data_IF_181431477000
#
_entry.id   IF_181431477000
#
_cell.length_a   1.000
_cell.length_b   1.000
_cell.length_c   1.000
_cell.angle_alpha   90.00
_cell.angle_beta   90.00
_cell.angle_gamma   90.00
#
_symmetry.space_group_name_H-M   'P 1'
#
loop_
_entity.id
_entity.type
_entity.pdbx_description
1 polymer ?
#
# COMPACT_ATOMS: atom_id res chain seq x y z
N UNK A 1 7.57 9.08 12.20
CA UNK A 1 7.39 9.34 13.44
C UNK A 1 7.26 7.91 14.38
N UNK A 2 8.11 7.94 15.16
CA UNK A 2 8.33 6.21 16.11
C UNK A 2 7.70 6.44 17.27
N UNK A 3 6.66 5.15 17.68
CA UNK A 3 5.98 4.53 18.12
C UNK A 3 6.68 3.40 18.56
N UNK A 4 7.39 2.98 20.18
CA UNK A 4 7.98 1.49 20.82
C UNK A 4 9.08 1.21 19.09
N UNK A 5 8.45 0.13 18.86
CA UNK A 5 9.07 -0.73 17.66
C UNK A 5 8.44 -0.12 16.47
N UNK A 6 7.57 0.46 16.41
CA UNK A 6 6.95 1.34 14.79
C UNK A 6 7.70 2.50 14.74
N UNK A 7 8.29 2.29 13.47
CA UNK A 7 8.17 3.70 12.44
C UNK A 7 7.12 4.02 11.74
N UNK A 8 6.50 5.19 11.96
CA UNK A 8 5.39 5.33 11.49
C UNK A 8 5.55 6.63 10.49
N UNK A 9 5.35 6.61 9.11
CA UNK A 9 5.24 7.84 8.12
C UNK A 9 3.71 7.83 7.11
N UNK A 10 2.96 8.98 7.42
CA UNK A 10 1.84 9.12 6.65
C UNK A 10 2.36 10.11 5.16
N UNK A 11 1.97 9.99 4.31
CA UNK A 11 1.80 11.11 3.41
C UNK A 11 0.63 11.17 2.21
N UNK A 12 0.34 11.87 1.49
CA UNK A 12 -0.77 12.43 1.15
C UNK A 12 -0.64 11.75 -0.72
N UNK A 13 -2.11 10.79 -0.46
CA UNK A 13 -1.93 9.89 -1.74
C UNK A 13 -2.44 10.75 -2.97
N UNK A 14 -3.13 12.33 -2.30
CA UNK A 14 -4.07 13.07 -2.65
C UNK A 14 -3.04 14.11 -3.77
N UNK A 15 -1.97 14.15 -3.65
CA UNK A 15 -0.92 14.74 -4.49
C UNK A 15 -0.47 14.38 -5.98
N UNK A 16 -1.06 12.81 -6.07
CA UNK A 16 -0.95 11.81 -6.93
C UNK A 16 -1.83 12.14 -8.03
N UNK A 17 -3.07 12.91 -7.63
CA UNK A 17 -4.48 12.96 -8.48
C UNK A 17 -4.60 14.47 -8.54
N UNK A 18 -4.73 15.27 -7.51
CA UNK A 18 -4.79 16.59 -8.01
C UNK A 18 -3.44 18.05 -8.31
N UNK A 19 -2.86 17.02 -9.38
CA UNK A 19 -1.52 17.78 -9.58
C UNK A 19 -1.98 19.09 -10.56
N UNK A 20 -2.98 19.45 -10.97
CA UNK A 20 -3.46 21.09 -11.44
C UNK A 20 -3.07 22.26 -10.01
N UNK A 21 -3.20 21.03 -8.46
CA UNK A 21 -2.57 22.51 -7.65
C UNK A 21 -0.84 22.43 -7.85
N UNK A 22 -0.18 21.95 -8.81
CA UNK A 22 1.01 21.98 -8.71
C UNK A 22 2.36 20.64 -8.50
N UNK A 23 3.13 20.82 -9.15
CA UNK A 23 3.98 19.95 -9.47
C UNK A 23 5.14 19.40 -8.02
N UNK A 24 5.25 20.51 -7.72
CA UNK A 24 6.49 20.44 -7.00
C UNK A 24 5.74 20.29 -5.40
N UNK A 25 4.81 20.61 -5.17
CA UNK A 25 4.43 19.53 -3.61
C UNK A 25 4.51 18.03 -3.67
N UNK A 26 3.94 17.60 -4.68
CA UNK A 26 4.58 16.26 -4.97
C UNK A 26 5.83 15.61 -4.77
N UNK A 27 6.36 16.33 -5.87
CA UNK A 27 8.19 15.80 -5.60
C UNK A 27 8.53 16.49 -4.14
N UNK A 28 8.46 17.72 -3.46
CA UNK A 28 8.87 18.06 -2.36
C UNK A 28 8.40 16.53 -1.17
N UNK A 29 7.23 15.91 -1.28
CA UNK A 29 6.62 14.50 -0.76
C UNK A 29 7.63 13.47 -1.12
N UNK A 30 7.52 13.26 -2.13
CA UNK A 30 8.45 12.30 -2.88
C UNK A 30 10.33 12.07 -2.40
N UNK A 31 10.45 13.26 -2.50
CA UNK A 31 12.14 13.69 -2.09
C UNK A 31 11.71 13.04 -0.73
N UNK A 32 11.36 13.76 -0.02
CA UNK A 32 10.99 13.80 1.65
C UNK A 32 10.73 12.26 1.97
N UNK A 33 10.24 11.84 1.60
CA UNK A 33 9.81 10.01 1.73
C UNK A 33 10.89 9.21 1.56
N UNK A 34 11.47 9.26 0.66
CA UNK A 34 12.95 8.70 0.19
C UNK A 34 13.94 8.82 1.61
N UNK A 35 14.12 9.96 2.01
CA UNK A 35 15.05 10.56 3.09
C UNK A 35 14.37 10.08 4.23
N UNK A 36 13.31 9.95 4.56
CA UNK A 36 12.61 9.31 5.34
C UNK A 36 12.37 8.15 5.09
N UNK A 37 12.14 7.16 4.58
CA UNK A 37 12.55 5.53 4.48
C UNK A 37 13.86 5.11 4.43
N UNK A 38 14.73 5.45 3.41
CA UNK A 38 16.58 5.57 4.03
C UNK A 38 16.68 5.68 5.64
N UNK A 39 16.56 6.89 6.04
CA UNK A 39 16.90 6.50 7.63
C UNK A 39 16.26 5.87 8.45
N UNK A 40 14.77 5.29 7.90
CA UNK A 40 14.03 4.41 8.56
C UNK A 40 14.64 2.84 8.57
N UNK A 41 15.40 2.90 7.36
CA UNK A 41 15.29 1.38 7.26
C UNK A 41 17.21 1.24 7.49
N UNK A 42 18.17 2.11 8.00
CA UNK A 42 19.44 2.01 8.54
C UNK A 42 19.22 1.01 9.40
N UNK A 43 20.27 -0.18 9.49
CA UNK A 43 20.29 -1.12 9.97
C UNK A 43 20.08 -1.22 12.13
N UNK A 44 20.75 0.43 12.17
CA UNK A 44 20.30 0.88 13.50
C UNK A 44 18.78 1.37 14.24
N UNK A 45 18.82 1.82 13.26
CA UNK A 45 17.03 2.06 13.00
C UNK A 45 15.98 0.99 13.26
N UNK A 46 16.28 -0.29 12.42
CA UNK A 46 15.81 -1.12 11.95
C UNK A 46 15.71 -1.82 13.42
N UNK A 47 16.68 -1.96 14.12
CA UNK A 47 17.28 -2.83 15.51
C UNK A 47 16.49 -2.34 16.54
N UNK A 48 15.71 -0.89 16.28
CA UNK A 48 15.31 -0.33 17.84
C UNK A 48 13.51 0.18 17.01
N UNK A 49 13.38 -0.09 16.04
CA UNK A 49 12.01 0.27 15.21
C UNK A 49 12.33 -0.95 14.00
N UNK A 50 11.92 -2.18 14.64
CA UNK A 50 11.58 -2.98 12.98
C UNK A 50 10.89 -2.94 11.97
N UNK A 51 9.34 -2.06 12.76
CA UNK A 51 8.48 -2.21 11.78
C UNK A 51 8.81 -1.00 11.13
N UNK A 52 8.31 -0.82 9.40
CA UNK A 52 8.20 0.52 9.02
C UNK A 52 6.28 0.12 8.65
N UNK A 53 5.20 1.20 9.17
CA UNK A 53 4.27 1.32 8.52
C UNK A 53 3.85 2.39 8.07
N UNK A 54 3.53 2.34 6.75
CA UNK A 54 2.78 3.68 6.07
C UNK A 54 1.60 4.26 6.15
N UNK A 55 1.13 5.34 6.03
CA UNK A 55 -0.30 5.11 6.24
C UNK A 55 -0.76 6.50 4.74
N UNK A 56 -1.81 5.87 3.88
CA UNK A 56 -1.73 7.35 2.87
C UNK A 56 -3.40 6.97 2.93
N UNK A 57 -4.19 7.69 2.04
CA UNK A 57 -5.57 8.20 2.38
C UNK A 57 -6.38 6.79 0.93
N UNK A 58 -5.69 6.74 -0.46
CA UNK A 58 -6.05 6.27 -1.32
C UNK A 58 -5.36 5.32 -1.23
N UNK A 59 -5.85 4.06 -2.12
CA UNK A 59 -5.11 2.44 -1.54
C UNK A 59 -4.17 2.50 -3.01
N UNK A 60 -2.89 1.44 -3.12
CA UNK A 60 -2.33 0.92 -4.11
C UNK A 60 -3.24 -0.17 -4.58
N UNK A 61 -4.23 -1.10 -4.20
CA UNK A 61 -4.61 -2.53 -4.28
C UNK A 61 -6.36 -2.22 -3.92
N UNK A 62 -7.28 -2.34 -4.63
CA UNK A 62 -8.11 -2.77 -4.03
C UNK A 62 -9.21 -3.48 -5.27
N UNK A 63 -10.08 -4.54 -4.85
CA UNK A 63 -11.14 -4.97 -5.16
C UNK A 63 -12.44 -4.36 -5.63
N UNK A 64 -12.94 -3.70 -5.31
CA UNK A 64 -14.21 -3.22 -4.95
C UNK A 64 -14.39 -2.35 -6.64
N UNK A 65 -15.34 -1.89 -6.70
CA UNK A 65 -16.12 -1.34 -8.11
C UNK A 65 -16.88 -0.13 -7.78
N UNK A 66 -16.62 0.39 -6.14
CA UNK A 66 -17.48 1.74 -5.87
C UNK A 66 -16.58 3.27 -6.15
N UNK A 67 -15.14 3.29 -6.85
CA UNK A 67 -14.46 4.26 -7.77
C UNK A 67 -14.20 3.18 -8.56
N UNK A 68 -14.09 3.73 -9.84
CA UNK A 68 -13.53 3.41 -10.70
C UNK A 68 -12.56 3.83 -10.88
N UNK A 69 -12.31 4.95 -10.53
CA UNK A 69 -10.68 5.86 -10.69
C UNK A 69 -9.51 5.16 -9.66
N UNK A 70 -9.89 4.25 -8.55
CA UNK A 70 -8.87 3.87 -7.92
C UNK A 70 -8.57 1.87 -8.17
N UNK A 71 -10.03 1.75 -7.87
CA UNK A 71 -9.88 -0.10 -7.98
C UNK A 71 -9.39 -0.51 -9.63
N UNK A 72 -10.53 0.19 -10.60
CA UNK A 72 -10.40 -0.90 -11.71
C UNK A 72 -9.26 -0.32 -12.61
N UNK A 73 -8.55 0.43 -12.69
CA UNK A 73 -7.43 0.39 -13.04
C UNK A 73 -5.87 -0.38 -12.35
N UNK A 74 -5.29 -1.27 -13.76
CA UNK A 74 -4.58 -2.07 -13.48
C UNK A 74 -2.81 -1.58 -12.71
N UNK A 75 -2.99 -0.27 -13.41
CA UNK A 75 -1.98 0.80 -13.08
C UNK A 75 -2.22 2.03 -12.17
N UNK A 76 -2.73 1.71 -11.23
CA UNK A 76 -3.01 2.85 -10.20
C UNK A 76 -2.15 4.01 -10.40
N UNK A 77 -2.04 5.25 -10.61
CA UNK A 77 -0.96 5.97 -10.23
C UNK A 77 -0.34 6.39 -9.04
N UNK A 78 -0.78 5.69 -7.77
CA UNK A 78 -0.15 6.21 -6.56
C UNK A 78 1.01 4.26 -6.40
N UNK A 79 0.13 3.50 -7.22
CA UNK A 79 1.00 2.35 -7.37
C UNK A 79 2.45 2.57 -8.05
N UNK A 80 2.02 2.81 -9.32
CA UNK A 80 2.91 2.54 -10.15
C UNK A 80 3.60 3.84 -10.54
N UNK A 81 2.90 4.80 -9.85
CA UNK A 81 3.90 6.38 -10.67
C UNK A 81 3.14 6.65 -11.67
N UNK A 82 3.82 8.01 -12.55
CA UNK A 82 3.47 8.58 -13.33
C UNK A 82 4.38 7.79 -14.96
N UNK A 83 3.24 8.08 -15.86
CA UNK A 83 4.50 6.76 -16.94
C UNK A 83 5.00 8.75 -17.49
N UNK A 84 6.28 8.38 -17.87
CA UNK A 84 7.15 9.08 -18.56
C UNK A 84 7.55 8.35 -19.63
N UNK A 85 7.26 7.08 -20.30
CA UNK A 85 8.11 6.66 -20.87
C UNK A 85 8.01 7.28 -22.82
N UNK A 86 9.28 7.00 -23.07
CA UNK A 86 9.25 7.74 -24.56
C UNK A 86 8.84 6.99 -25.65
N UNK A 87 8.45 5.94 -25.54
CA UNK A 87 8.08 4.67 -26.47
C UNK A 87 7.49 3.46 -26.08
N UNK A 88 6.94 3.11 -26.82
CA UNK A 88 6.11 2.02 -26.45
C UNK A 88 6.73 0.55 -26.01
N UNK A 89 8.43 0.97 -26.54
CA UNK A 89 9.61 -0.52 -26.19
C UNK A 89 9.98 -0.29 -24.57
N UNK A 90 9.96 0.81 -24.00
CA UNK A 90 10.30 0.95 -22.53
C UNK A 90 9.65 1.73 -22.01
N UNK A 91 8.74 1.14 -20.50
CA UNK A 91 7.55 1.57 -19.61
C UNK A 91 8.35 2.21 -18.53
N UNK A 92 8.95 3.76 -18.59
CA UNK A 92 9.21 4.48 -17.18
C UNK A 92 8.20 4.55 -16.32
N UNK A 93 8.17 4.79 -15.14
CA UNK A 93 7.17 5.08 -14.31
C UNK A 93 8.17 6.16 -13.43
N UNK A 94 7.80 7.51 -13.44
CA UNK A 94 7.89 8.28 -12.23
C UNK A 94 7.70 8.24 -10.88
N UNK A 95 8.14 8.84 -9.82
CA UNK A 95 7.85 8.63 -8.42
C UNK A 95 6.57 8.07 -8.54
N UNK A 96 6.73 6.43 -8.68
CA UNK A 96 5.98 5.20 -8.12
C UNK A 96 6.15 4.66 -6.77
N UNK A 97 5.09 4.55 -5.61
CA UNK A 97 5.27 4.48 -4.44
C UNK A 97 5.60 2.87 -3.82
N UNK A 98 5.01 2.08 -5.19
CA UNK A 98 4.96 0.70 -4.72
C UNK A 98 6.65 0.01 -4.58
N UNK A 99 7.38 0.57 -5.95
CA UNK A 99 8.74 0.19 -5.38
C UNK A 99 9.54 0.96 -4.45
N UNK A 100 8.96 2.24 -4.50
CA UNK A 100 9.76 2.74 -3.32
C UNK A 100 9.82 2.20 -2.17
N UNK A 101 8.23 1.42 -1.66
CA UNK A 101 8.41 0.76 0.09
C UNK A 101 9.06 -0.35 -0.72
N UNK A 102 8.54 -1.02 -1.63
CA UNK A 102 9.40 -2.57 -1.73
C UNK A 102 11.14 -2.36 -1.12
N UNK A 103 11.90 -1.02 -1.85
CA UNK A 103 13.08 -0.74 -1.89
C UNK A 103 13.68 -1.08 -0.74
N UNK A 104 13.02 -0.27 0.01
CA UNK A 104 13.23 0.41 1.51
C UNK A 104 12.28 -0.30 2.43
N UNK A 105 11.94 -1.76 2.01
CA UNK A 105 11.50 -2.50 2.98
C UNK A 105 9.84 -2.23 4.00
N UNK A 106 9.14 -1.44 3.42
CA UNK A 106 8.16 -0.85 3.94
C UNK A 106 7.36 -2.31 4.59
N UNK A 107 6.58 -2.71 5.78
CA UNK A 107 6.02 -3.96 6.45
C UNK A 107 4.88 -3.88 6.32
N UNK A 108 4.23 -2.90 6.47
CA UNK A 108 2.60 -2.78 6.46
C UNK A 108 2.09 -1.38 5.70
N UNK A 109 1.03 -1.39 5.02
CA UNK A 109 0.36 0.05 4.03
C UNK A 109 -0.79 -0.16 4.84
N UNK A 110 -1.38 0.80 5.48
CA UNK A 110 -2.82 1.42 5.54
C UNK A 110 -3.01 2.61 4.74
N UNK A 111 -4.45 1.75 3.84
CA UNK A 111 -5.20 3.12 3.42
C UNK A 111 -6.84 2.65 3.39
N UNK A 112 -7.72 4.08 3.31
CA UNK A 112 -8.52 4.27 3.42
C UNK A 112 -9.15 4.47 1.90
N UNK A 113 -9.66 5.46 1.90
CA UNK A 113 -10.60 5.93 0.70
C UNK A 113 -11.65 4.68 0.58
N UNK A 114 -11.62 3.62 0.43
CA UNK A 114 -12.41 2.82 0.09
C UNK A 114 -12.71 2.30 1.17
N UNK A 115 -14.59 2.14 1.28
CA UNK A 115 -15.63 1.68 2.29
C UNK A 115 -15.82 0.59 2.56
N UNK A 116 -14.86 -0.27 2.53
CA UNK A 116 -14.87 -1.76 2.75
C UNK A 116 -13.52 -2.20 3.04
N UNK A 117 -12.83 -3.21 3.65
CA UNK A 117 -12.14 -3.77 4.35
C UNK A 117 -11.14 -5.28 3.73
N UNK A 118 -10.14 -4.74 3.07
CA UNK A 118 -9.21 -5.23 2.36
C UNK A 118 -7.92 -5.89 2.88
N UNK A 119 -7.40 -7.23 2.70
CA UNK A 119 -6.11 -7.32 3.52
C UNK A 119 -5.68 -8.29 2.30
N UNK A 120 -4.56 -8.29 1.80
CA UNK A 120 -3.80 -8.82 0.87
C UNK A 120 -2.51 -9.72 1.46
N UNK A 121 -2.14 -10.40 1.01
CA UNK A 121 -1.38 -11.31 1.34
C UNK A 121 0.09 -10.42 0.57
N UNK A 122 1.55 -10.66 1.30
CA UNK A 122 2.43 -9.29 0.98
C UNK A 122 2.75 -9.80 -0.44
N UNK A 123 2.77 -8.64 -1.88
CA UNK A 123 2.24 -8.60 -2.54
C UNK A 123 3.23 -7.08 -3.15
N UNK A 124 4.19 -7.80 -4.78
CA UNK A 124 4.87 -6.54 -5.12
C UNK A 124 4.57 -6.91 -6.65
N UNK A 125 4.26 -5.72 -7.53
CA UNK A 125 3.97 -5.75 -9.00
C UNK A 125 2.79 -6.88 -9.52
N UNK A 126 1.70 -6.69 -8.09
CA UNK A 126 0.43 -7.71 -8.63
C UNK A 126 1.09 -9.06 -8.15
N UNK A 127 1.66 -9.89 -8.03
CA UNK A 127 2.90 -10.76 -7.81
C UNK A 127 2.86 -11.08 -6.49
N UNK A 128 1.88 -11.90 -5.98
CA UNK A 128 2.05 -12.96 -4.36
C UNK A 128 3.78 -13.06 -4.18
N UNK A 129 4.27 -12.37 -3.17
CA UNK A 129 5.29 -12.63 -2.35
C UNK A 129 5.29 -13.62 -1.22
N UNK A 130 5.48 -14.99 -1.85
CA UNK A 130 5.20 -15.97 -0.85
C UNK A 130 5.83 -15.73 0.43
N UNK A 131 5.43 -15.65 1.30
CA UNK A 131 5.57 -14.40 2.55
C UNK A 131 5.54 -16.36 3.60
N UNK A 132 6.17 -15.90 5.12
CA UNK A 132 5.85 -16.58 6.09
C UNK A 132 5.26 -15.43 7.00
N UNK A 133 4.19 -15.59 7.48
CA UNK A 133 3.38 -15.16 8.15
C UNK A 133 3.93 -15.08 9.75
N UNK A 134 4.64 -14.25 9.95
CA UNK A 134 5.60 -13.85 11.31
C UNK A 134 4.77 -13.94 12.39
N UNK A 135 3.92 -13.31 12.23
CA UNK A 135 2.94 -12.53 13.09
C UNK A 135 1.18 -12.24 12.67
N UNK A 136 0.11 -12.66 13.68
CA UNK A 136 -0.89 -12.73 13.52
C UNK A 136 -1.18 -11.57 13.98
N UNK A 137 -1.73 -9.97 13.58
CA UNK A 137 -2.55 -9.45 13.98
C UNK A 137 -3.68 -9.93 14.38
N UNK A 138 -4.59 -9.46 15.28
CA UNK A 138 -6.10 -10.35 16.23
C UNK A 138 -6.61 -8.86 16.23
N UNK A 139 -7.76 -8.53 15.49
CA UNK A 139 -8.94 -8.01 15.55
C UNK A 139 -9.81 -8.09 16.54
N UNK A 140 -10.24 -7.56 17.72
CA UNK A 140 -10.90 -8.50 18.61
C UNK A 140 -12.29 -7.80 18.28
N UNK A 141 -13.09 -9.13 17.71
CA UNK A 141 -14.62 -8.99 17.72
C UNK A 141 -15.18 -8.41 18.78
N UNK A 142 -16.25 -7.39 18.47
CA UNK A 142 -17.37 -6.60 19.08
C UNK A 142 -17.04 -5.10 19.90
N UNK A 143 -15.41 -4.74 19.71
CA UNK A 143 -14.52 -2.93 19.88
C UNK A 143 -14.42 -2.73 18.63
N UNK A 144 -14.79 -3.15 17.97
CA UNK A 144 -14.49 -2.43 16.66
C UNK A 144 -16.05 -1.40 16.25
N UNK A 145 -16.34 -0.31 15.32
CA UNK A 145 -17.62 0.35 15.46
C UNK A 145 -18.75 -0.50 14.65
N UNK A 146 -20.00 -0.13 15.32
CA UNK A 146 -21.03 -1.38 15.22
C UNK A 146 -21.18 -1.18 13.85
N UNK A 147 -21.05 -2.57 13.10
CA UNK A 147 -21.72 -3.03 11.61
C UNK A 147 -20.70 -3.24 10.93
N UNK A 148 -19.01 -2.79 11.04
CA UNK A 148 -17.92 -3.28 10.26
C UNK A 148 -17.37 -5.12 10.32
N UNK A 149 -17.66 -6.28 9.61
CA UNK A 149 -16.75 -6.89 9.04
C UNK A 149 -17.54 -7.83 9.43
N UNK A 150 -18.88 -8.84 8.91
CA UNK A 150 -18.74 -10.28 9.29
C UNK A 150 -17.35 -10.66 7.83
N UNK A 151 -16.46 -11.03 8.25
CA UNK A 151 -15.62 -12.01 7.67
C UNK A 151 -15.96 -13.47 7.46
N UNK A 152 -16.40 -13.99 6.19
CA UNK A 152 -16.94 -15.49 6.76
C UNK A 152 -18.55 -15.79 6.82
N UNK A 153 -19.72 -15.33 6.30
CA UNK A 153 -20.32 -16.04 6.20
C UNK A 153 -20.32 -17.58 5.86
N UNK A 154 -20.60 -18.31 6.51
CA UNK A 154 -20.51 -20.15 6.29
C UNK A 154 -21.43 -20.22 5.22
N UNK A 155 -20.72 -20.42 4.02
CA UNK A 155 -21.81 -21.57 3.14
C UNK A 155 -20.50 -21.76 2.47
N UNK A 156 -20.05 -22.82 2.06
CA UNK A 156 -18.97 -23.81 1.34
C UNK A 156 -18.21 -23.33 0.48
N UNK A 157 -17.15 -22.84 1.16
CA UNK A 157 -15.96 -22.85 -0.25
C UNK A 157 -14.87 -23.32 -0.12
N UNK A 158 -15.11 -24.78 -1.34
CA UNK A 158 -14.52 -25.48 -1.51
C UNK A 158 -12.70 -25.06 -2.13
N UNK A 159 -11.53 -25.13 -1.66
CA UNK A 159 -10.34 -24.69 -1.23
C UNK A 159 -9.71 -25.35 -2.90
N UNK A 160 -10.15 -26.29 -4.32
CA UNK A 160 -9.80 -26.71 -4.42
C UNK A 160 -10.31 -26.07 -6.08
N UNK A 161 -11.19 -24.82 -6.13
CA UNK A 161 -11.33 -24.46 -6.91
C UNK A 161 -10.72 -23.29 -7.80
N UNK A 162 -9.48 -22.83 -7.36
CA UNK A 162 -8.70 -21.98 -7.74
C UNK A 162 -7.60 -22.96 -8.66
N UNK A 163 -7.73 -23.48 -9.63
CA UNK A 163 -6.84 -23.83 -10.83
C UNK A 163 -8.44 -22.83 -11.72
N UNK A 164 -8.10 -21.99 -12.17
CA UNK A 164 -7.67 -21.79 -14.04
C UNK A 164 -7.05 -20.12 -14.39
N UNK A 165 -6.32 -20.12 -15.40
CA UNK A 165 -5.48 -19.07 -15.86
C UNK A 165 -5.04 -17.13 -15.35
#
# INVERSE_FOLDING_TARGET
FNVGPAHIVAFSSELYYFLFYGWKTLVMQYDWLIKDLQEANKPENRKNHPWIIVIGHRPMYCSNNFDPMHCDFENNIVRTGFDISPDHHKTVYLMGLESLFYQYGVDLIIAGHEHSYERFWPVYNRTERKGQVIDSFTIIKDKHGAGLYTCHNKDSFDYNSIIDV
#
